data_IF_647173925380
#
_entry.id   IF_647173925380
#
_cell.length_a   1.000
_cell.length_b   1.000
_cell.length_c   1.000
_cell.angle_alpha   90.00
_cell.angle_beta   90.00
_cell.angle_gamma   90.00
#
_symmetry.space_group_name_H-M   'P 1'
#
loop_
_entity.id
_entity.type
_entity.pdbx_description
1 polymer ?
#
# COMPACT_ATOMS: atom_id res chain seq x y z
N UNK A 1 -20.44 -1.46 3.64
CA UNK A 1 -21.48 -0.48 3.84
C UNK A 1 -21.87 0.63 4.17
N UNK A 2 -20.92 0.98 5.24
CA UNK A 2 -21.01 2.22 5.83
C UNK A 2 -20.18 2.96 5.37
N UNK A 3 -19.09 2.95 4.55
CA UNK A 3 -18.16 3.88 4.04
C UNK A 3 -18.75 4.72 2.53
N UNK A 4 -19.39 3.94 2.42
CA UNK A 4 -20.91 4.39 1.39
C UNK A 4 -21.57 5.28 1.42
N UNK A 5 -22.20 4.70 2.83
CA UNK A 5 -23.29 6.30 3.16
C UNK A 5 -22.78 7.38 3.54
N UNK A 6 -21.13 7.71 4.61
CA UNK A 6 -20.94 9.40 5.00
C UNK A 6 -21.00 9.69 3.12
N UNK A 7 -20.47 9.02 2.72
CA UNK A 7 -19.35 9.71 1.41
C UNK A 7 -21.12 9.93 0.58
N UNK A 8 -21.95 9.52 0.33
CA UNK A 8 -23.45 10.47 -0.25
C UNK A 8 -23.91 11.13 0.57
N UNK A 9 -24.30 11.40 1.89
CA UNK A 9 -24.27 11.90 2.86
C UNK A 9 -23.42 13.66 2.61
N UNK A 10 -22.45 13.39 2.49
CA UNK A 10 -21.32 14.64 2.39
C UNK A 10 -21.21 15.05 0.97
N UNK A 11 -21.48 14.56 0.46
CA UNK A 11 -21.92 15.26 -1.32
C UNK A 11 -23.04 15.99 -0.88
N UNK A 12 -24.58 15.78 -0.56
CA UNK A 12 -26.05 16.31 -0.44
C UNK A 12 -25.87 17.51 0.25
N UNK A 13 -24.87 17.34 1.54
CA UNK A 13 -24.98 18.53 2.79
C UNK A 13 -24.25 19.78 1.84
N UNK A 14 -23.18 19.52 1.27
CA UNK A 14 -22.35 20.55 0.71
C UNK A 14 -23.34 21.39 -0.43
N UNK A 15 -24.80 20.96 -0.59
CA UNK A 15 -25.80 22.10 -1.22
C UNK A 15 -26.86 22.99 -0.67
N UNK A 16 -25.88 22.56 0.75
CA UNK A 16 -26.68 23.64 2.05
C UNK A 16 -25.96 24.35 2.13
N UNK A 17 -26.38 25.85 3.20
CA UNK A 17 -25.77 26.59 4.46
C UNK A 17 -24.56 26.14 5.04
N UNK A 18 -23.72 26.63 5.26
CA UNK A 18 -22.64 26.24 6.38
C UNK A 18 -23.49 26.27 7.44
N UNK A 19 -24.27 26.77 8.22
CA UNK A 19 -25.48 26.62 9.28
C UNK A 19 -26.37 25.39 9.57
N UNK A 20 -26.45 24.84 8.25
CA UNK A 20 -27.57 23.62 7.74
C UNK A 20 -26.88 22.30 8.07
N UNK A 21 -25.30 22.34 7.12
CA UNK A 21 -24.57 20.75 7.22
C UNK A 21 -24.55 20.34 8.63
N UNK A 22 -24.74 18.96 8.63
CA UNK A 22 -24.68 18.65 9.74
C UNK A 22 -23.11 18.17 9.83
N UNK A 23 -22.56 18.42 11.36
CA UNK A 23 -21.33 18.30 11.67
C UNK A 23 -21.22 16.73 12.64
N UNK A 24 -22.45 15.99 12.07
CA UNK A 24 -22.41 14.33 12.98
C UNK A 24 -21.36 13.60 12.43
N UNK A 25 -20.86 13.44 11.36
CA UNK A 25 -19.76 12.90 10.43
C UNK A 25 -18.12 13.11 11.15
N UNK A 26 -18.03 14.42 11.37
CA UNK A 26 -17.02 14.88 12.15
C UNK A 26 -16.48 14.32 13.40
N UNK A 27 -17.50 13.74 14.10
CA UNK A 27 -17.39 13.12 15.52
C UNK A 27 -17.11 11.73 15.02
N UNK A 28 -17.73 11.17 14.03
CA UNK A 28 -17.57 9.98 13.37
C UNK A 28 -16.50 9.15 13.04
N UNK A 29 -15.61 10.73 12.24
CA UNK A 29 -14.54 10.46 11.42
C UNK A 29 -13.26 10.65 12.37
N UNK A 30 -13.21 10.65 13.13
CA UNK A 30 -12.29 10.95 14.49
C UNK A 30 -12.52 9.25 15.35
N UNK A 31 -13.69 8.80 15.65
CA UNK A 31 -13.48 7.62 15.73
C UNK A 31 -13.27 6.53 14.98
N UNK A 32 -13.31 6.77 13.41
CA UNK A 32 -13.00 5.85 12.61
C UNK A 32 -11.82 5.99 12.59
N UNK A 33 -10.51 6.79 12.72
CA UNK A 33 -9.66 7.30 12.55
C UNK A 33 -9.11 6.86 13.89
N UNK A 34 -9.52 6.05 14.95
CA UNK A 34 -9.12 5.54 15.95
C UNK A 34 -9.09 4.38 16.04
N UNK A 35 -10.07 4.16 15.31
CA UNK A 35 -10.05 2.85 14.42
C UNK A 35 -9.15 2.20 14.25
N UNK A 36 -9.58 2.66 12.99
CA UNK A 36 -8.59 2.17 12.07
C UNK A 36 -6.98 1.98 11.88
N UNK A 37 -6.08 3.59 13.07
CA UNK A 37 -4.99 3.21 13.39
C UNK A 37 -4.17 2.40 14.08
N UNK A 38 -5.48 2.33 15.24
CA UNK A 38 -5.37 1.23 16.07
C UNK A 38 -5.54 0.10 16.06
N UNK A 39 -6.27 -0.38 15.23
CA UNK A 39 -6.75 -1.68 14.87
C UNK A 39 -5.20 -2.20 14.52
N UNK A 40 -5.03 -3.81 14.46
CA UNK A 40 -4.50 -4.36 13.70
C UNK A 40 -4.33 -5.07 12.44
N UNK A 41 -3.78 -4.91 11.36
CA UNK A 41 -3.73 -4.86 10.12
C UNK A 41 -3.04 -6.47 9.61
N UNK A 42 -4.40 -6.93 8.76
CA UNK A 42 -3.92 -8.20 8.12
C UNK A 42 -2.79 -8.18 7.65
N UNK A 43 -2.16 -7.37 6.86
CA UNK A 43 -0.76 -7.43 6.22
C UNK A 43 0.22 -7.66 7.11
N UNK A 44 0.90 -6.56 8.20
CA UNK A 44 1.64 -6.41 8.48
C UNK A 44 1.58 -6.96 10.48
N UNK A 45 0.27 -7.52 10.97
CA UNK A 45 -0.89 -7.81 11.94
C UNK A 45 0.23 -7.34 13.25
N UNK A 46 -0.23 -5.40 12.67
CA UNK A 46 0.31 -5.07 13.75
C UNK A 46 -0.65 -3.60 13.31
N UNK A 47 -0.92 -2.48 14.14
CA UNK A 47 -1.26 -1.34 14.06
C UNK A 47 -0.66 -0.04 13.24
N UNK A 48 -1.32 1.06 12.47
CA UNK A 48 -0.84 1.69 11.61
C UNK A 48 -0.18 2.46 12.73
N UNK A 49 -0.31 2.84 13.72
CA UNK A 49 0.07 3.78 14.65
C UNK A 49 1.32 2.96 15.79
N UNK A 50 1.30 1.51 15.61
CA UNK A 50 2.58 1.05 15.72
C UNK A 50 3.94 0.56 15.22
N UNK A 51 3.12 0.31 14.15
CA UNK A 51 4.46 0.67 12.34
C UNK A 51 4.54 1.50 12.81
N UNK A 52 4.48 3.13 12.64
CA UNK A 52 4.94 4.18 12.52
C UNK A 52 5.86 4.30 13.76
N UNK A 53 5.78 4.09 14.79
CA UNK A 53 6.12 4.10 16.02
C UNK A 53 7.55 2.55 16.21
N UNK A 54 7.81 1.88 15.04
CA UNK A 54 8.78 0.99 14.99
C UNK A 54 9.64 1.64 14.00
N UNK A 55 8.77 2.38 12.96
CA UNK A 55 9.58 2.77 11.59
C UNK A 55 10.42 3.91 11.86
N UNK A 56 10.09 4.48 12.90
CA UNK A 56 10.83 5.83 13.54
C UNK A 56 11.82 5.63 14.74
N UNK A 57 11.75 4.29 15.08
CA UNK A 57 12.96 4.05 15.88
C UNK A 57 13.94 3.32 15.33
N UNK A 58 13.46 2.98 13.91
CA UNK A 58 14.36 2.27 12.70
C UNK A 58 14.38 1.03 12.47
N UNK A 59 13.45 0.12 13.07
CA UNK A 59 12.58 -1.24 13.26
C UNK A 59 11.88 -1.18 11.69
N UNK A 60 12.99 -2.12 10.52
CA UNK A 60 12.10 -2.80 9.32
C UNK A 60 11.11 -3.32 9.76
N UNK A 61 9.67 -3.08 8.91
CA UNK A 61 8.17 -3.87 9.15
C UNK A 61 8.75 -4.61 8.02
N UNK A 62 8.08 -5.88 8.00
CA UNK A 62 7.86 -7.06 7.30
C UNK A 62 6.19 -7.28 7.05
N UNK A 63 5.99 -7.07 6.02
CA UNK A 63 4.73 -7.87 5.63
C UNK A 63 4.30 -9.85 5.63
N UNK A 64 3.50 -9.93 6.08
CA UNK A 64 3.38 -11.22 5.93
C UNK A 64 2.99 -11.32 4.45
N UNK A 65 3.46 -12.22 3.86
CA UNK A 65 3.39 -12.09 2.46
C UNK A 65 1.72 -12.96 2.16
N UNK A 66 0.93 -12.69 1.35
CA UNK A 66 -0.36 -13.22 0.34
C UNK A 66 -0.19 -14.42 0.28
N UNK A 67 0.73 -14.89 -0.40
CA UNK A 67 0.99 -15.87 -0.87
C UNK A 67 1.93 -16.63 -0.52
N UNK A 68 2.00 -18.14 -0.25
CA UNK A 68 3.19 -18.60 0.59
C UNK A 68 3.93 -19.54 -0.98
N UNK A 69 5.32 -18.35 -1.12
CA UNK A 69 5.87 -18.96 -2.17
C UNK A 69 6.93 -20.34 -1.36
N UNK A 70 6.78 -21.41 -2.86
CA UNK A 70 7.97 -22.47 -2.25
C UNK A 70 9.35 -22.11 -2.48
N UNK A 71 9.70 -21.00 -2.97
CA UNK A 71 10.94 -20.63 -3.51
C UNK A 71 10.61 -19.14 -2.81
N UNK A 72 12.40 -18.66 -2.55
CA UNK A 72 12.61 -16.95 -1.94
C UNK A 72 12.00 -15.97 -3.35
N UNK A 73 11.01 -15.15 -3.29
CA UNK A 73 10.67 -14.62 -3.51
C UNK A 73 11.06 -12.61 -3.20
N UNK A 74 11.29 -11.43 -3.95
CA UNK A 74 11.97 -10.52 -3.71
C UNK A 74 13.18 -10.87 -2.78
N UNK A 75 13.80 -9.61 -2.00
CA UNK A 75 15.24 -9.88 -1.85
C UNK A 75 15.60 -10.44 -1.19
N UNK A 76 14.92 -12.18 -1.32
CA UNK A 76 15.85 -13.13 -0.85
C UNK A 76 15.82 -14.14 -1.99
N UNK A 77 15.55 -13.49 -3.02
CA UNK A 77 15.69 -14.28 -4.24
C UNK A 77 17.02 -14.31 -4.53
N UNK A 78 17.86 -15.65 -5.20
CA UNK A 78 18.86 -15.56 -5.49
C UNK A 78 19.30 -15.03 -6.68
N UNK A 79 20.40 -14.18 -6.91
CA UNK A 79 20.95 -13.50 -7.97
C UNK A 79 21.14 -14.25 -9.02
N UNK A 80 20.52 -14.31 -10.64
CA UNK A 80 20.89 -15.24 -11.74
C UNK A 80 22.58 -15.33 -11.78
N UNK A 81 23.08 -16.06 -12.12
CA UNK A 81 23.92 -16.41 -12.35
C UNK A 81 24.44 -15.71 -13.55
N UNK A 82 25.70 -15.26 -13.89
CA UNK A 82 26.10 -14.16 -15.07
C UNK A 82 26.10 -14.75 -16.08
N UNK A 83 26.29 -16.33 -16.30
CA UNK A 83 26.19 -17.57 -17.48
C UNK A 83 24.84 -17.71 -17.75
N UNK A 84 24.14 -17.60 -16.66
CA UNK A 84 22.49 -18.50 -16.64
C UNK A 84 22.07 -17.75 -18.32
N UNK A 85 21.48 -18.75 -19.43
CA UNK A 85 20.82 -18.11 -20.52
C UNK A 85 19.66 -18.20 -20.14
N UNK A 86 19.22 -16.37 -19.88
CA UNK A 86 17.57 -15.75 -19.89
C UNK A 86 17.19 -15.85 -21.17
N UNK A 87 15.80 -16.72 -21.13
CA UNK A 87 14.79 -16.51 -22.18
C UNK A 87 13.75 -15.19 -22.10
N UNK A 88 14.22 -14.29 -22.39
CA UNK A 88 13.37 -12.93 -22.42
C UNK A 88 11.99 -12.94 -22.97
N UNK A 89 10.64 -12.63 -22.34
CA UNK A 89 9.73 -13.02 -22.63
C UNK A 89 9.68 -11.75 -23.99
N UNK A 90 10.28 -11.16 -24.15
CA UNK A 90 10.30 -9.88 -25.29
C UNK A 90 11.33 -10.03 -25.91
N UNK A 91 11.00 -9.55 -27.42
CA UNK A 91 12.22 -9.90 -28.76
C UNK A 91 13.17 -8.39 -28.44
N UNK A 92 14.05 -8.78 -28.93
CA UNK A 92 14.96 -7.64 -29.14
C UNK A 92 14.73 -6.60 -30.20
N UNK A 93 13.97 -5.70 -28.97
CA UNK A 93 12.52 -4.28 -29.97
C UNK A 93 11.70 -3.79 -29.08
N UNK A 94 11.51 -4.80 -28.50
CA UNK A 94 10.04 -5.07 -27.65
C UNK A 94 10.30 -4.65 -26.13
N UNK A 95 11.59 -4.11 -26.25
CA UNK A 95 12.19 -3.40 -24.59
C UNK A 95 11.40 -2.56 -24.25
N UNK A 96 10.43 -2.21 -22.97
CA UNK A 96 10.19 -1.05 -22.55
C UNK A 96 11.48 -0.46 -21.90
N UNK A 97 11.85 0.69 -22.63
CA UNK A 97 13.36 1.57 -22.51
C UNK A 97 14.30 1.87 -23.11
N UNK A 98 14.07 1.20 -24.36
CA UNK A 98 14.83 1.93 -25.95
C UNK A 98 16.40 1.26 -25.48
N UNK A 99 17.39 1.78 -25.71
CA UNK A 99 18.63 1.47 -25.95
C UNK A 99 19.45 1.12 -24.29
N UNK A 100 18.59 1.88 -23.42
CA UNK A 100 19.64 1.52 -22.09
C UNK A 100 18.30 0.98 -21.07
N UNK A 101 18.58 -0.33 -20.41
CA UNK A 101 18.12 -0.60 -19.40
C UNK A 101 17.95 0.29 -17.96
N UNK A 102 16.54 0.38 -17.43
CA UNK A 102 16.21 0.74 -16.04
C UNK A 102 17.37 0.58 -14.67
N UNK A 103 18.03 -0.57 -15.78
CA UNK A 103 19.23 -1.17 -13.97
C UNK A 103 20.18 -1.35 -15.12
N UNK A 104 20.73 -1.04 -16.09
CA UNK A 104 21.65 -0.70 -16.26
C UNK A 104 22.85 0.25 -15.63
N UNK A 105 23.87 0.15 -15.00
CA UNK A 105 24.37 1.25 -14.43
C UNK A 105 25.15 2.12 -15.63
N UNK A 106 25.62 2.96 -15.32
CA UNK A 106 26.60 3.79 -16.10
C UNK A 106 28.01 3.01 -15.90
#
# INVERSE_FOLDING_TARGET
>A
FEKHAYFWQDAEDFHLPLTDRSRAWVKGLCINDDIYNNTSTWLIDMSSNEAVKKALKGKKIIAKPSVEHRRPVGYNEPLLSSYTEVHYLLEPGELEGGRKRTTDCN
#
